data_IF_553770618700
#
_entry.id   IF_553770618700
#
_cell.length_a   1.000
_cell.length_b   1.000
_cell.length_c   1.000
_cell.angle_alpha   90.00
_cell.angle_beta   90.00
_cell.angle_gamma   90.00
#
_symmetry.space_group_name_H-M   'P 1'
#
loop_
_entity.id
_entity.type
_entity.pdbx_description
1 polymer ?
#
# COMPACT_ATOMS: atom_id res chain seq x y z
N UNK A 1 -38.93 57.74 17.98
CA UNK A 1 -39.35 56.25 18.37
C UNK A 1 -38.28 55.21 18.20
N UNK A 2 -37.96 54.60 19.09
CA UNK A 2 -37.06 53.89 19.57
C UNK A 2 -36.87 52.81 18.25
N UNK A 3 -35.62 52.55 17.81
CA UNK A 3 -35.00 51.07 16.83
C UNK A 3 -34.02 51.06 17.09
N UNK A 4 -33.08 51.37 18.12
CA UNK A 4 -32.07 51.30 17.79
C UNK A 4 -31.32 49.86 19.33
N UNK A 5 -32.18 49.39 19.86
CA UNK A 5 -31.91 47.90 20.42
C UNK A 5 -31.87 46.48 20.03
N UNK A 6 -32.91 46.62 18.75
CA UNK A 6 -32.57 45.44 17.66
C UNK A 6 -31.52 44.80 17.33
N UNK A 7 -30.52 45.84 16.90
CA UNK A 7 -29.62 45.67 15.67
C UNK A 7 -28.41 45.01 16.71
N UNK A 8 -28.14 45.00 17.76
CA UNK A 8 -26.99 44.12 18.27
C UNK A 8 -27.09 42.86 18.65
N UNK A 9 -28.43 42.63 19.22
CA UNK A 9 -29.00 40.89 19.29
C UNK A 9 -29.32 40.60 18.14
N UNK A 10 -29.41 40.80 16.59
CA UNK A 10 -29.75 40.57 15.59
C UNK A 10 -28.35 40.22 14.92
N UNK A 11 -26.99 40.86 15.19
CA UNK A 11 -25.90 40.78 14.79
C UNK A 11 -24.98 39.50 15.85
N UNK A 12 -25.43 39.68 17.09
CA UNK A 12 -24.80 38.38 18.24
C UNK A 12 -25.17 37.22 17.37
N UNK A 13 -26.57 37.18 17.43
CA UNK A 13 -27.46 35.72 16.62
C UNK A 13 -26.65 35.55 15.10
N UNK A 14 -26.70 36.50 14.39
CA UNK A 14 -26.36 36.50 13.51
C UNK A 14 -24.65 35.83 13.41
N UNK A 15 -24.25 36.02 14.07
CA UNK A 15 -22.41 35.19 14.33
C UNK A 15 -22.52 34.28 14.99
N UNK A 16 -23.13 34.03 16.47
CA UNK A 16 -23.35 32.71 16.58
C UNK A 16 -24.02 31.35 15.50
N UNK A 17 -24.85 31.82 14.57
CA UNK A 17 -25.24 31.00 13.45
C UNK A 17 -23.79 30.76 12.06
N UNK A 18 -23.09 32.40 12.04
CA UNK A 18 -22.13 31.77 11.22
C UNK A 18 -20.91 31.17 12.23
N UNK A 19 -21.30 31.25 13.24
CA UNK A 19 -20.31 30.51 13.90
C UNK A 19 -20.28 28.91 13.91
N UNK A 20 -21.77 28.44 14.30
CA UNK A 20 -22.29 26.74 13.84
C UNK A 20 -21.58 26.80 12.67
N UNK A 21 -22.11 27.08 11.67
CA UNK A 21 -21.74 27.21 10.22
C UNK A 21 -20.59 26.88 9.88
N UNK A 22 -19.76 27.96 10.27
CA UNK A 22 -18.06 27.50 10.10
C UNK A 22 -17.35 26.37 10.44
N UNK A 23 -18.12 26.01 12.21
CA UNK A 23 -17.64 24.72 12.69
C UNK A 23 -17.97 23.51 11.52
N UNK A 24 -19.38 23.31 11.69
CA UNK A 24 -19.49 21.99 10.81
C UNK A 24 -18.72 21.95 9.23
N UNK A 25 -18.78 23.30 9.04
CA UNK A 25 -18.24 23.34 7.37
C UNK A 25 -16.19 22.95 7.58
N UNK A 26 -16.15 22.92 8.39
CA UNK A 26 -14.96 22.70 8.78
C UNK A 26 -14.36 21.32 9.26
N UNK A 27 -15.15 20.89 10.23
CA UNK A 27 -15.58 19.30 10.53
C UNK A 27 -15.93 18.59 9.25
N UNK A 28 -16.78 18.92 8.81
CA UNK A 28 -16.97 18.18 7.46
C UNK A 28 -15.35 18.19 6.41
N UNK A 29 -15.05 19.04 5.95
CA UNK A 29 -13.55 19.28 5.73
C UNK A 29 -12.72 18.04 5.83
N UNK A 30 -11.96 18.43 7.43
CA UNK A 30 -11.29 17.27 7.73
C UNK A 30 -11.90 16.11 7.61
N UNK A 31 -13.10 15.75 8.28
CA UNK A 31 -13.59 14.01 7.76
C UNK A 31 -13.49 13.82 6.68
N UNK A 32 -13.77 14.55 5.56
CA UNK A 32 -13.56 14.26 3.77
C UNK A 32 -12.02 13.99 3.59
N UNK A 33 -11.24 15.18 4.05
CA UNK A 33 -9.87 14.84 4.03
C UNK A 33 -9.59 13.33 4.75
N UNK A 34 -9.53 13.18 5.60
CA UNK A 34 -9.54 12.42 5.83
C UNK A 34 -9.50 10.37 5.46
N UNK A 35 -10.50 10.83 5.06
CA UNK A 35 -11.38 9.76 4.05
C UNK A 35 -10.46 9.72 2.46
N UNK A 36 -10.34 10.95 2.03
CA UNK A 36 -9.49 11.04 0.62
C UNK A 36 -8.61 10.45 0.94
N UNK A 37 -7.66 10.98 1.85
CA UNK A 37 -6.39 10.01 2.62
C UNK A 37 -6.50 8.81 2.63
N UNK A 38 -7.20 7.98 3.15
CA UNK A 38 -7.38 6.86 3.59
C UNK A 38 -7.72 5.76 2.09
N UNK A 39 -8.59 6.44 1.58
CA UNK A 39 -8.99 6.02 0.14
C UNK A 39 -8.06 5.88 -0.87
N UNK A 40 -7.17 7.01 -0.72
CA UNK A 40 -5.55 7.33 -1.77
C UNK A 40 -4.60 5.73 -1.34
N UNK A 41 -4.52 6.19 -0.09
CA UNK A 41 -3.96 5.25 0.98
C UNK A 41 -4.12 3.43 0.33
N UNK A 42 -5.38 3.40 0.53
CA UNK A 42 -5.85 1.89 0.28
C UNK A 42 -5.71 1.61 -1.56
N UNK A 43 -5.93 2.70 -2.21
CA UNK A 43 -5.91 2.37 -3.39
C UNK A 43 -4.19 2.11 -3.90
N UNK A 44 -3.13 2.85 -3.58
CA UNK A 44 -1.96 2.37 -3.75
C UNK A 44 -1.27 0.99 -3.25
N UNK A 45 -2.03 1.21 -2.05
CA UNK A 45 -1.53 -0.43 -1.01
C UNK A 45 -2.02 -1.75 -2.17
N UNK A 46 -2.77 -1.48 -2.80
CA UNK A 46 -3.58 -2.54 -3.91
C UNK A 46 -2.54 -2.63 -5.01
N UNK A 47 -2.05 -1.27 -5.50
CA UNK A 47 -1.52 -1.16 -6.73
C UNK A 47 0.26 -2.05 -6.80
N UNK A 48 0.72 -1.74 -5.40
CA UNK A 48 2.16 -2.14 -5.07
C UNK A 48 1.96 -3.50 -4.97
N UNK A 49 1.11 -4.16 -4.05
CA UNK A 49 0.97 -5.24 -3.93
C UNK A 49 0.96 -5.93 -5.48
N UNK A 50 -0.09 -5.40 -6.20
CA UNK A 50 -0.60 -6.32 -7.47
C UNK A 50 0.82 -5.99 -8.63
N UNK A 51 1.60 -5.01 -8.18
CA UNK A 51 2.68 -5.01 -9.10
C UNK A 51 3.76 -6.28 -8.91
N UNK A 52 4.11 -6.16 -7.09
CA UNK A 52 4.63 -7.53 -6.38
C UNK A 52 4.45 -8.91 -7.19
N UNK A 53 2.98 -8.87 -6.78
CA UNK A 53 2.68 -10.73 -7.20
C UNK A 53 2.75 -10.49 -9.01
N UNK A 54 2.50 -10.11 -10.21
CA UNK A 54 2.55 -10.03 -10.92
C UNK A 54 4.18 -9.95 -12.01
N UNK A 55 4.93 -9.51 -11.16
CA UNK A 55 6.44 -9.42 -11.32
C UNK A 55 6.87 -10.85 -10.73
N UNK A 56 6.57 -11.49 -9.80
CA UNK A 56 6.87 -12.39 -9.03
C UNK A 56 6.32 -14.03 -9.92
N UNK A 57 5.23 -13.78 -10.25
CA UNK A 57 4.47 -14.90 -11.28
C UNK A 57 5.55 -14.45 -12.46
N UNK A 58 5.66 -13.57 -12.78
CA UNK A 58 6.51 -13.21 -14.53
C UNK A 58 7.49 -14.62 -14.19
N UNK A 59 8.22 -14.37 -13.11
CA UNK A 59 9.59 -15.01 -12.65
C UNK A 59 9.44 -16.38 -12.25
N UNK A 60 8.52 -17.11 -11.90
CA UNK A 60 7.76 -18.26 -11.33
C UNK A 60 7.72 -18.90 -13.11
N UNK A 61 6.98 -18.23 -14.06
CA UNK A 61 6.63 -18.44 -15.13
C UNK A 61 7.73 -18.72 -16.09
N UNK A 62 8.41 -17.56 -16.25
CA UNK A 62 9.84 -17.50 -17.43
C UNK A 62 10.95 -18.38 -16.52
N UNK A 63 11.09 -18.86 -15.34
CA UNK A 63 12.57 -19.27 -15.52
C UNK A 63 12.43 -20.75 -14.06
N UNK A 64 13.52 -21.27 -14.55
CA UNK A 64 13.75 -22.11 -12.81
C UNK A 64 14.29 -21.26 -12.03
N UNK A 65 13.45 -21.74 -10.70
CA UNK A 65 13.54 -20.12 -9.75
C UNK A 65 13.58 -21.31 -8.51
N UNK A 66 14.80 -20.96 -7.44
CA UNK A 66 14.82 -21.68 -5.99
C UNK A 66 14.37 -20.49 -5.75
N UNK A 67 12.94 -20.77 -4.76
CA UNK A 67 12.49 -20.13 -3.16
C UNK A 67 13.30 -19.84 -2.21
N UNK A 68 13.58 -19.09 -2.07
CA UNK A 68 14.54 -18.87 -0.45
C UNK A 68 13.92 -18.28 0.49
N UNK A 69 13.50 -17.33 0.49
CA UNK A 69 12.81 -16.60 1.50
C UNK A 69 13.30 -16.83 2.88
N UNK A 70 14.88 -16.69 2.72
CA UNK A 70 16.19 -16.08 3.92
C UNK A 70 16.40 -14.75 3.81
N UNK A 71 16.38 -14.39 5.44
CA UNK A 71 16.78 -12.99 5.81
C UNK A 71 18.35 -12.96 5.77
N UNK A 72 18.71 -11.87 4.91
CA UNK A 72 20.08 -11.89 5.08
C UNK A 72 20.70 -10.71 5.62
N UNK A 73 21.22 -10.26 6.63
CA UNK A 73 21.82 -9.06 6.59
C UNK A 73 20.25 -7.99 7.42
N UNK A 74 20.53 -7.27 5.99
CA UNK A 74 19.35 -6.32 5.69
C UNK A 74 18.51 -6.25 4.74
N UNK A 75 18.58 -7.78 4.24
CA UNK A 75 17.43 -7.80 3.20
C UNK A 75 16.57 -9.06 3.23
N UNK A 76 15.33 -9.19 3.02
CA UNK A 76 14.80 -10.59 2.77
C UNK A 76 15.22 -11.14 1.48
N UNK A 77 15.72 -11.96 1.24
CA UNK A 77 15.96 -12.87 0.02
C UNK A 77 14.84 -13.50 -0.26
N UNK A 78 13.99 -13.70 -1.71
CA UNK A 78 12.78 -14.33 -1.81
C UNK A 78 13.29 -15.12 -2.79
N UNK A 79 13.61 -15.14 -3.44
CA UNK A 79 13.82 -16.03 -4.63
C UNK A 79 15.58 -15.97 -5.96
N UNK A 80 15.66 -16.90 -6.29
CA UNK A 80 16.78 -16.76 -6.81
C UNK A 80 16.74 -17.46 -8.20
N UNK A 81 16.68 -16.23 -9.01
CA UNK A 81 17.22 -17.29 -10.85
C UNK A 81 18.56 -17.71 -10.62
N UNK A 82 18.66 -18.88 -11.92
CA UNK A 82 19.43 -19.39 -12.33
C UNK A 82 20.63 -18.87 -12.67
N UNK A 83 20.30 -17.48 -13.45
CA UNK A 83 21.25 -16.90 -13.91
C UNK A 83 21.93 -15.63 -12.44
N UNK A 84 21.77 -16.12 -11.44
CA UNK A 84 22.01 -15.56 -10.50
C UNK A 84 21.39 -14.33 -9.79
N UNK A 85 20.60 -13.81 -10.41
CA UNK A 85 19.73 -12.46 -10.19
C UNK A 85 18.83 -13.17 -9.18
N UNK A 86 18.70 -12.37 -7.74
CA UNK A 86 17.98 -12.46 -6.52
C UNK A 86 17.14 -11.39 -6.45
N UNK A 87 15.60 -11.73 -6.11
CA UNK A 87 14.59 -11.25 -6.18
C UNK A 87 14.60 -10.95 -4.30
N UNK A 88 14.48 -9.72 -3.81
CA UNK A 88 15.06 -9.09 -2.48
C UNK A 88 13.93 -7.86 -1.92
N UNK A 89 13.73 -7.80 -0.69
CA UNK A 89 12.80 -6.82 0.17
C UNK A 89 14.25 -6.00 0.76
N UNK A 90 14.35 -5.00 0.55
CA UNK A 90 15.30 -3.94 1.42
C UNK A 90 14.81 -2.66 1.77
N UNK A 91 14.19 -2.49 2.82
CA UNK A 91 13.74 -0.86 3.57
C UNK A 91 12.18 -0.87 3.02
N UNK A 92 11.51 -1.95 2.55
CA UNK A 92 9.99 -1.67 2.26
C UNK A 92 10.27 -1.60 0.85
N UNK A 93 10.82 -1.71 -0.12
CA UNK A 93 11.23 -1.85 -1.53
C UNK A 93 11.34 -3.16 -1.83
N UNK A 94 10.70 -3.55 -2.98
CA UNK A 94 11.45 -5.15 -3.65
C UNK A 94 12.01 -4.54 -4.44
N UNK A 95 13.09 -5.84 -4.71
CA UNK A 95 14.15 -5.01 -5.87
C UNK A 95 14.20 -6.35 -6.50
N UNK A 96 15.18 -6.40 -7.78
CA UNK A 96 15.36 -7.47 -8.36
C UNK A 96 16.49 -7.14 -8.97
N UNK A 97 17.74 -8.30 -9.23
CA UNK A 97 18.89 -8.29 -10.07
C UNK A 97 20.38 -7.25 -9.13
N UNK A 98 21.23 -8.01 -9.12
CA UNK A 98 22.22 -7.30 -8.60
C UNK A 98 22.54 -5.65 -8.56
N UNK A 99 22.03 -5.36 -9.80
CA UNK A 99 22.29 -3.98 -10.03
C UNK A 99 20.62 -3.09 -9.42
N UNK A 100 20.29 -3.86 -8.57
CA UNK A 100 19.16 -3.35 -7.41
C UNK A 100 18.20 -2.80 -8.27
N UNK A 101 17.46 -2.66 -9.47
CA UNK A 101 16.14 -2.52 -10.00
C UNK A 101 14.97 -2.55 -8.95
N UNK A 102 14.52 -1.20 -8.94
CA UNK A 102 13.41 -0.77 -7.85
C UNK A 102 12.00 -1.62 -8.50
N UNK A 103 11.07 -2.06 -8.17
CA UNK A 103 10.35 -2.92 -8.66
C UNK A 103 8.90 -2.12 -7.89
N UNK A 104 8.83 -2.25 -6.59
CA UNK A 104 7.49 -1.68 -6.11
C UNK A 104 7.61 -0.79 -5.04
N UNK A 105 7.64 0.26 -4.31
CA UNK A 105 7.57 0.14 -2.61
C UNK A 105 6.57 -0.24 -1.93
N UNK A 106 6.67 -0.08 -0.65
CA UNK A 106 6.09 0.08 0.18
C UNK A 106 5.38 -1.83 0.32
N UNK A 107 6.29 -2.41 0.70
CA UNK A 107 6.18 -3.46 0.88
C UNK A 107 6.63 -4.33 2.23
N UNK A 108 5.80 -4.66 3.11
CA UNK A 108 6.85 -5.13 4.34
C UNK A 108 6.99 -6.45 4.17
N UNK A 109 6.87 -7.61 3.90
CA UNK A 109 6.96 -8.55 3.78
C UNK A 109 6.76 -9.30 2.16
N UNK A 110 7.19 -10.92 1.95
CA UNK A 110 7.01 -11.82 0.93
C UNK A 110 7.51 -13.03 1.22
N UNK A 111 6.77 -13.87 0.93
CA UNK A 111 6.89 -14.90 0.78
C UNK A 111 6.39 -16.07 -0.03
N UNK A 112 7.13 -16.80 -0.50
CA UNK A 112 7.39 -17.70 -1.83
C UNK A 112 7.50 -18.92 -1.20
N UNK A 113 5.98 -19.80 -1.14
CA UNK A 113 6.47 -20.83 -1.10
C UNK A 113 5.87 -21.81 -2.56
N UNK A 114 6.60 -23.13 -2.58
CA UNK A 114 6.70 -24.06 -3.24
C UNK A 114 6.08 -25.04 -2.84
N UNK A 115 4.31 -25.37 -3.34
CA UNK A 115 3.20 -26.20 -3.00
C UNK A 115 3.10 -27.45 -3.29
N UNK A 116 4.11 -27.62 -4.79
CA UNK A 116 3.99 -28.80 -5.50
C UNK A 116 5.05 -28.59 -6.60
N UNK A 117 5.54 -29.20 -7.38
CA UNK A 117 6.27 -29.64 -8.22
C UNK A 117 5.75 -28.10 -9.68
N UNK A 118 4.60 -28.03 -9.92
CA UNK A 118 4.18 -26.99 -10.93
C UNK A 118 3.33 -25.84 -9.90
N UNK A 119 3.13 -26.02 -8.82
CA UNK A 119 2.52 -24.92 -7.86
C UNK A 119 3.01 -23.57 -6.76
N UNK A 120 3.30 -22.76 -6.62
CA UNK A 120 3.82 -22.06 -5.94
C UNK A 120 2.15 -21.01 -5.19
N UNK A 121 2.89 -20.52 -4.02
CA UNK A 121 2.08 -19.69 -3.30
C UNK A 121 3.01 -18.23 -2.91
N UNK A 122 2.40 -17.31 -3.76
CA UNK A 122 2.64 -16.08 -3.44
C UNK A 122 2.46 -15.36 -2.40
N UNK A 123 2.56 -14.60 -1.45
CA UNK A 123 1.80 -13.76 -0.06
C UNK A 123 2.66 -12.68 -0.12
N UNK A 124 2.38 -11.34 -0.12
CA UNK A 124 2.93 -10.23 -0.41
C UNK A 124 2.05 -9.32 1.01
N UNK A 125 2.51 -9.04 2.14
CA UNK A 125 2.21 -8.12 2.88
C UNK A 125 2.90 -6.39 2.53
N UNK A 126 2.30 -5.60 2.59
CA UNK A 126 2.09 -4.50 2.45
C UNK A 126 2.16 -3.48 3.99
N UNK A 127 2.76 -2.54 3.69
CA UNK A 127 2.99 -1.63 4.87
C UNK A 127 1.43 -1.22 5.42
N UNK A 128 0.56 -1.20 5.19
CA UNK A 128 -0.52 -1.03 5.40
C UNK A 128 -0.93 -2.16 6.63
N UNK A 129 -0.07 -3.30 6.58
CA UNK A 129 -0.70 -4.47 7.15
C UNK A 129 -1.76 -5.33 6.35
N UNK A 130 -1.73 -5.36 4.77
CA UNK A 130 -2.80 -6.21 4.60
C UNK A 130 -1.64 -7.13 3.66
N UNK A 131 -2.37 -8.90 4.17
CA UNK A 131 -1.89 -9.74 3.08
C UNK A 131 -2.48 -9.89 2.22
N UNK A 132 -1.94 -9.61 0.96
CA UNK A 132 -2.66 -10.80 -0.64
C UNK A 132 -2.02 -11.82 -1.05
N UNK A 133 -3.03 -13.20 -1.45
CA UNK A 133 -2.38 -14.50 -1.59
C UNK A 133 -2.60 -14.77 -2.98
N UNK A 134 -1.62 -15.07 -4.06
CA UNK A 134 -1.73 -15.41 -5.18
C UNK A 134 -1.32 -17.09 -5.55
N UNK A 135 -1.81 -17.70 -6.15
CA UNK A 135 -1.21 -19.04 -6.56
C UNK A 135 -1.06 -19.43 -8.12
N UNK A 136 0.16 -19.49 -8.25
CA UNK A 136 1.18 -19.68 -9.35
C UNK A 136 1.06 -20.95 -10.01
N UNK A 137 0.89 -21.40 -11.03
CA UNK A 137 1.13 -22.58 -11.72
C UNK A 137 2.73 -21.88 -12.33
N UNK A 138 3.89 -23.00 -12.14
CA UNK A 138 5.07 -23.02 -12.81
C UNK A 138 5.02 -23.14 -14.26
N UNK A 139 5.88 -22.75 -15.36
CA UNK A 139 6.08 -23.00 -16.15
C UNK A 139 6.42 -24.80 -16.75
N UNK A 140 6.25 -24.88 -17.99
CA UNK A 140 6.65 -26.73 -18.21
C UNK A 140 8.35 -25.88 -18.93
#
# INVERSE_FOLDING_TARGET
>A
MIKKGYTLIEVMVSLFIFFIIISLTLEFISYSMGLNMDLKGRSSDLINATIAIDFIQDKIRTGNIEPINNYNKDRLEILKTFDGSILYLKNGILRYSTDSQQITPNIDYVFVEKISNNLFKISVTTSMGKNYICYVGGGL
#
